data_IF_046387689327
#
_entry.id   IF_046387689327
#
_cell.length_a   1.000
_cell.length_b   1.000
_cell.length_c   1.000
_cell.angle_alpha   90.00
_cell.angle_beta   90.00
_cell.angle_gamma   90.00
#
_symmetry.space_group_name_H-M   'P 1'
#
loop_
_entity.id
_entity.type
_entity.pdbx_description
1 polymer ?
#
# COMPACT_ATOMS: atom_id res chain seq x y z
N UNK A 1 26.93 -32.09 6.36
CA UNK A 1 25.78 -32.37 5.36
C UNK A 1 26.00 -30.88 4.52
N UNK A 2 26.17 -30.84 3.56
CA UNK A 2 26.16 -29.20 2.74
C UNK A 2 25.12 -29.34 1.75
N UNK A 3 24.16 -28.45 1.91
CA UNK A 3 23.55 -28.15 0.64
C UNK A 3 23.28 -28.02 -0.39
N UNK A 4 22.96 -29.01 -1.30
CA UNK A 4 23.32 -29.14 -2.94
C UNK A 4 22.48 -28.20 -3.62
N UNK A 5 22.25 -27.28 -3.22
CA UNK A 5 20.95 -26.12 -4.08
C UNK A 5 22.02 -25.05 -5.01
N UNK A 6 23.50 -24.99 -4.28
CA UNK A 6 24.38 -24.26 -5.16
C UNK A 6 25.90 -24.81 -6.11
N UNK A 7 25.44 -26.12 -6.47
CA UNK A 7 25.97 -26.64 -6.91
C UNK A 7 26.70 -26.77 -8.56
N UNK A 8 25.96 -25.76 -9.42
CA UNK A 8 25.38 -25.18 -10.64
C UNK A 8 26.14 -23.73 -10.90
N UNK A 9 26.71 -23.32 -9.86
CA UNK A 9 27.39 -21.81 -9.75
C UNK A 9 28.83 -22.21 -10.13
N UNK A 10 29.31 -23.44 -9.91
CA UNK A 10 30.89 -23.87 -9.99
C UNK A 10 31.01 -24.60 -11.31
N UNK A 11 30.45 -24.47 -12.53
CA UNK A 11 31.41 -24.64 -13.52
C UNK A 11 32.01 -23.39 -14.47
N UNK A 12 33.44 -22.57 -13.64
CA UNK A 12 34.02 -21.58 -13.62
C UNK A 12 34.76 -21.76 -15.13
N UNK A 13 33.87 -21.47 -16.51
CA UNK A 13 34.42 -20.89 -17.36
C UNK A 13 35.41 -19.74 -17.11
N UNK A 14 36.43 -19.40 -16.97
CA UNK A 14 36.94 -18.11 -16.42
C UNK A 14 37.15 -16.99 -17.45
N UNK A 15 36.64 -17.36 -18.61
CA UNK A 15 35.92 -16.55 -19.96
C UNK A 15 34.61 -16.12 -20.01
N UNK A 16 33.61 -16.65 -19.17
CA UNK A 16 32.37 -15.85 -19.29
C UNK A 16 32.57 -14.66 -18.28
N UNK A 17 31.94 -13.29 -19.49
CA UNK A 17 31.69 -12.36 -18.81
C UNK A 17 30.56 -12.04 -17.98
N UNK A 18 29.79 -13.02 -18.20
CA UNK A 18 28.27 -12.35 -18.16
C UNK A 18 27.65 -14.02 -16.65
N UNK A 19 27.04 -13.86 -15.79
CA UNK A 19 25.99 -15.06 -15.48
C UNK A 19 25.12 -15.22 -15.94
N UNK A 20 24.70 -16.63 -16.10
CA UNK A 20 23.47 -17.05 -16.88
C UNK A 20 22.48 -17.36 -15.84
N UNK A 21 21.07 -16.78 -15.71
CA UNK A 21 20.32 -16.94 -14.77
C UNK A 21 19.23 -18.03 -15.43
N UNK A 22 18.43 -18.76 -15.24
CA UNK A 22 17.83 -19.71 -15.70
C UNK A 22 16.38 -19.21 -15.23
N UNK A 23 15.48 -18.62 -15.36
CA UNK A 23 14.36 -17.40 -14.69
C UNK A 23 13.83 -16.64 -15.67
N UNK A 24 12.65 -16.79 -15.18
CA UNK A 24 11.77 -15.62 -16.12
C UNK A 24 12.40 -14.51 -15.42
N UNK A 25 12.62 -13.75 -17.18
CA UNK A 25 13.78 -12.49 -17.03
C UNK A 25 12.44 -11.18 -16.58
N UNK A 26 11.23 -11.51 -16.46
CA UNK A 26 10.31 -10.22 -16.61
C UNK A 26 10.14 -9.71 -14.65
N UNK A 27 10.57 -10.20 -14.04
CA UNK A 27 10.64 -9.95 -12.56
C UNK A 27 12.13 -9.66 -11.81
N UNK A 28 13.12 -10.16 -13.21
CA UNK A 28 14.37 -9.82 -12.39
C UNK A 28 14.85 -8.62 -12.09
N UNK A 29 14.43 -7.36 -13.06
CA UNK A 29 14.31 -5.55 -12.95
C UNK A 29 14.02 -5.42 -11.37
N UNK A 30 12.93 -5.95 -10.99
CA UNK A 30 12.53 -5.51 -9.77
C UNK A 30 13.51 -6.00 -8.93
N UNK A 31 14.06 -7.15 -8.77
CA UNK A 31 14.80 -7.89 -7.72
C UNK A 31 16.35 -7.07 -7.53
N UNK A 32 16.45 -6.58 -9.13
CA UNK A 32 17.67 -5.70 -8.78
C UNK A 32 17.25 -4.06 -8.30
N UNK A 33 15.94 -4.03 -8.52
CA UNK A 33 15.43 -2.80 -8.04
C UNK A 33 15.56 -2.19 -6.51
N UNK A 34 15.01 -3.65 -6.04
CA UNK A 34 14.88 -4.01 -4.58
C UNK A 34 16.21 -4.38 -3.87
N UNK A 35 17.49 -4.35 -4.66
CA UNK A 35 18.83 -5.02 -4.11
C UNK A 35 19.38 -3.80 -4.23
N UNK A 36 19.19 -3.00 -5.04
CA UNK A 36 19.55 -1.37 -4.83
C UNK A 36 19.43 -0.26 -4.42
N UNK A 37 17.66 -0.39 -3.82
CA UNK A 37 16.88 0.39 -2.98
C UNK A 37 17.03 0.21 -1.64
N UNK A 38 16.84 -1.28 -1.38
CA UNK A 38 16.60 -1.83 -0.08
C UNK A 38 14.76 -1.33 0.61
N UNK A 39 15.43 -0.42 1.53
CA UNK A 39 14.30 0.05 1.95
C UNK A 39 13.46 1.14 1.70
N UNK A 40 13.89 1.47 0.34
CA UNK A 40 12.96 2.51 -0.60
C UNK A 40 11.96 1.31 -1.47
N UNK A 41 12.14 0.38 -1.54
CA UNK A 41 11.74 -0.33 -2.62
C UNK A 41 10.36 -0.61 -2.38
N UNK A 42 9.27 -0.36 -3.54
CA UNK A 42 7.95 -0.31 -2.87
C UNK A 42 7.56 -1.97 -3.94
N UNK A 43 6.90 -3.02 -3.77
CA UNK A 43 6.27 -3.96 -4.21
C UNK A 43 5.39 -3.34 -5.22
N UNK A 44 5.13 -4.24 -6.62
CA UNK A 44 4.32 -4.17 -7.42
C UNK A 44 2.22 -3.95 -6.56
N UNK A 45 1.53 -3.35 -7.22
CA UNK A 45 0.27 -3.20 -6.52
C UNK A 45 -0.77 -4.66 -6.50
N UNK A 46 -0.25 -4.85 -8.46
CA UNK A 46 -0.71 -5.85 -8.78
C UNK A 46 -0.73 -7.47 -7.45
N UNK A 47 -1.64 -7.98 -7.85
CA UNK A 47 -1.57 -9.32 -7.34
C UNK A 47 -1.02 -10.40 -7.26
N UNK A 48 -1.15 -10.76 -8.88
CA UNK A 48 -0.37 -11.32 -9.85
C UNK A 48 1.11 -11.31 -10.36
N UNK A 49 1.09 -10.30 -9.94
CA UNK A 49 2.92 -9.42 -9.65
C UNK A 49 3.59 -9.56 -8.97
N UNK A 50 3.01 -9.49 -7.39
CA UNK A 50 3.28 -9.65 -6.26
C UNK A 50 3.72 -11.37 -5.92
N UNK A 51 2.52 -11.80 -6.48
CA UNK A 51 2.81 -13.60 -6.34
C UNK A 51 3.94 -14.22 -7.05
N UNK A 52 3.94 -13.51 -8.06
CA UNK A 52 5.26 -14.06 -9.04
C UNK A 52 6.50 -13.57 -8.76
N UNK A 53 6.62 -11.75 -8.07
CA UNK A 53 7.35 -11.28 -7.74
C UNK A 53 8.18 -11.91 -6.03
N UNK A 54 7.37 -12.59 -5.18
CA UNK A 54 7.12 -13.77 -4.47
C UNK A 54 8.11 -14.96 -4.93
N UNK A 55 7.85 -15.43 -5.86
CA UNK A 55 8.33 -16.61 -6.38
C UNK A 55 9.87 -16.66 -6.31
N UNK A 56 10.14 -15.65 -7.43
CA UNK A 56 11.49 -15.18 -7.39
C UNK A 56 12.25 -14.53 -5.96
N UNK A 57 11.68 -14.04 -5.28
CA UNK A 57 12.00 -13.56 -3.98
C UNK A 57 12.36 -14.85 -2.82
N UNK A 58 11.69 -15.75 -3.16
CA UNK A 58 11.60 -17.02 -2.34
C UNK A 58 12.93 -17.91 -3.00
N UNK A 59 12.83 -17.86 -4.46
CA UNK A 59 14.18 -18.28 -5.15
C UNK A 59 15.85 -17.62 -4.86
N UNK A 60 15.68 -16.43 -4.85
CA UNK A 60 17.19 -15.81 -4.63
C UNK A 60 17.16 -16.16 -2.83
N UNK A 61 16.21 -15.96 -1.99
CA UNK A 61 16.13 -16.20 -0.85
C UNK A 61 16.23 -14.71 -0.19
N UNK A 62 15.23 -13.49 -0.43
CA UNK A 62 15.08 -12.78 -0.19
C UNK A 62 13.90 -12.65 0.81
N UNK A 63 13.98 -12.67 2.27
CA UNK A 63 12.91 -12.82 2.87
C UNK A 63 12.34 -11.84 3.33
N UNK A 64 12.88 -10.82 3.75
CA UNK A 64 12.22 -9.49 3.68
C UNK A 64 11.22 -8.96 2.36
N UNK A 65 11.92 -9.45 1.17
CA UNK A 65 10.95 -8.84 0.19
C UNK A 65 10.22 -10.01 0.14
N UNK A 66 9.85 -11.41 0.28
CA UNK A 66 9.00 -12.31 0.88
C UNK A 66 8.27 -11.75 1.79
N UNK A 67 8.31 -11.49 2.67
CA UNK A 67 7.46 -10.61 3.56
C UNK A 67 6.60 -9.46 3.26
N UNK A 68 7.61 -8.54 2.58
CA UNK A 68 6.68 -7.26 1.64
C UNK A 68 5.86 -8.14 0.60
N UNK A 69 5.74 -8.59 -0.33
CA UNK A 69 5.25 -9.74 -0.98
C UNK A 69 4.16 -9.99 -0.15
N UNK A 70 3.85 -10.41 1.16
CA UNK A 70 2.63 -11.70 1.65
C UNK A 70 2.30 -10.80 2.66
N UNK A 71 2.64 -9.31 2.82
CA UNK A 71 2.08 -8.52 4.03
C UNK A 71 0.51 -7.48 3.64
N UNK A 72 0.03 -7.36 2.26
CA UNK A 72 -1.36 -7.20 2.23
C UNK A 72 -2.25 -7.90 2.41
N UNK A 73 -2.05 -8.88 3.41
CA UNK A 73 -3.48 -9.72 4.16
C UNK A 73 -3.75 -8.81 5.17
N UNK A 74 -4.52 -7.64 4.80
CA UNK A 74 -5.16 -7.15 5.50
C UNK A 74 -6.67 -8.15 6.27
N UNK A 75 -6.61 -8.10 7.37
CA UNK A 75 -7.70 -8.89 8.20
C UNK A 75 -8.74 -8.22 8.93
N UNK A 76 -10.03 -8.44 9.10
CA UNK A 76 -10.82 -8.16 9.58
C UNK A 76 -10.22 -7.81 11.36
N UNK A 77 -10.21 -6.70 11.70
CA UNK A 77 -9.80 -6.42 13.41
C UNK A 77 -8.48 -5.43 12.96
N UNK A 78 -7.58 -5.13 11.65
CA UNK A 78 -6.84 -4.96 11.72
C UNK A 78 -6.99 -2.94 11.56
N UNK A 79 -6.08 -2.19 12.62
CA UNK A 79 -5.89 -1.19 12.67
C UNK A 79 -5.26 -0.67 11.73
N UNK A 80 -5.85 0.26 10.63
CA UNK A 80 -5.19 0.71 9.05
C UNK A 80 -5.28 2.31 8.64
N UNK A 81 -4.34 2.58 7.97
CA UNK A 81 -4.38 4.55 7.73
C UNK A 81 -4.30 4.07 6.15
N UNK A 82 -4.50 5.63 5.46
CA UNK A 82 -3.93 5.46 4.06
C UNK A 82 -2.59 5.55 3.99
N UNK A 83 -2.20 5.24 3.20
CA UNK A 83 -0.71 5.44 2.48
C UNK A 83 -0.77 6.75 1.92
N UNK A 84 0.80 7.31 2.48
CA UNK A 84 0.61 8.91 2.03
C UNK A 84 0.64 9.05 0.73
N UNK A 85 1.37 8.14 -0.07
CA UNK A 85 1.57 8.38 -1.98
C UNK A 85 -0.12 8.37 -2.33
N UNK A 86 -0.59 7.71 -1.54
CA UNK A 86 -1.99 7.64 -2.20
C UNK A 86 -2.88 8.77 -2.03
N UNK A 87 -3.01 9.27 -0.51
CA UNK A 87 -3.53 10.63 -0.26
C UNK A 87 -3.15 11.74 -1.01
N UNK A 88 -1.85 11.42 -1.07
CA UNK A 88 -1.17 12.92 -2.47
C UNK A 88 -2.23 12.66 -3.96
N UNK A 89 -1.63 10.89 -4.11
CA UNK A 89 -2.75 10.58 -5.52
C UNK A 89 -3.44 11.10 -5.79
N UNK A 90 -4.21 10.62 -4.97
CA UNK A 90 -5.59 9.90 -5.11
C UNK A 90 -6.88 10.65 -4.41
N UNK A 91 -6.40 11.78 -3.41
CA UNK A 91 -7.81 12.58 -2.54
C UNK A 91 -8.99 13.08 -3.21
N UNK A 92 -8.77 13.74 -4.29
CA UNK A 92 -10.28 13.96 -5.29
C UNK A 92 -10.77 12.86 -5.48
N UNK A 93 -10.06 11.56 -6.19
CA UNK A 93 -11.14 10.68 -6.24
C UNK A 93 -11.96 9.80 -5.32
N UNK A 94 -10.88 9.82 -3.65
CA UNK A 94 -11.86 9.51 -2.91
C UNK A 94 -12.86 10.43 -2.11
N UNK A 95 -12.63 11.45 -2.42
CA UNK A 95 -13.57 12.54 -2.09
C UNK A 95 -15.00 12.36 -2.68
N UNK A 96 -14.81 12.84 -4.24
CA UNK A 96 -15.76 12.41 -5.14
C UNK A 96 -16.53 10.85 -5.01
N UNK A 97 -15.77 10.16 -4.87
CA UNK A 97 -16.20 8.87 -5.54
C UNK A 97 -17.15 8.05 -3.87
N UNK A 98 -15.79 7.81 -3.11
CA UNK A 98 -15.94 6.94 -2.36
C UNK A 98 -17.06 7.55 -1.06
N UNK A 99 -16.40 8.79 -0.40
CA UNK A 99 -16.85 9.75 0.01
C UNK A 99 -18.11 10.08 -0.29
N UNK A 100 -18.77 10.25 -1.32
CA UNK A 100 -20.38 10.46 -1.50
C UNK A 100 -21.55 9.50 -1.34
N UNK A 101 -20.90 7.99 -1.37
CA UNK A 101 -21.84 7.60 -1.18
C UNK A 101 -21.94 7.16 0.33
N UNK A 102 -21.45 6.94 1.29
CA UNK A 102 -21.68 7.24 2.69
C UNK A 102 -22.60 8.68 3.38
N UNK A 103 -23.91 7.76 3.66
CA UNK A 103 -24.61 8.78 4.28
C UNK A 103 -24.36 9.51 5.59
N UNK A 104 -23.03 9.38 6.18
CA UNK A 104 -22.60 9.82 7.26
C UNK A 104 -21.68 11.30 6.94
N UNK A 105 -22.14 12.20 7.30
CA UNK A 105 -20.94 13.41 7.18
C UNK A 105 -19.55 13.44 7.48
N UNK A 106 -18.64 13.55 6.89
CA UNK A 106 -16.85 13.43 7.52
C UNK A 106 -16.64 14.23 8.31
N UNK A 107 -17.08 14.14 9.55
CA UNK A 107 -16.84 14.51 10.85
C UNK A 107 -14.98 14.28 10.29
N UNK A 108 -14.26 15.38 10.84
CA UNK A 108 -12.71 14.65 10.82
C UNK A 108 -12.25 15.88 12.05
N UNK A 109 -11.67 15.28 13.10
CA UNK A 109 -11.05 16.33 14.22
C UNK A 109 -9.44 16.60 13.50
N UNK A 110 -8.80 17.56 13.48
CA UNK A 110 -7.74 17.90 13.51
C UNK A 110 -7.42 18.95 14.30
N UNK A 111 -6.41 18.81 14.85
CA UNK A 111 -5.79 19.72 15.53
C UNK A 111 -5.11 21.28 15.10
N UNK A 112 -4.49 21.45 13.87
CA UNK A 112 -4.20 22.39 13.22
C UNK A 112 -5.28 23.14 12.23
N UNK A 113 -6.36 22.30 11.91
CA UNK A 113 -7.92 22.75 11.28
C UNK A 113 -8.47 23.55 12.02
N UNK A 114 -8.28 23.47 13.22
CA UNK A 114 -9.60 24.14 13.70
C UNK A 114 -11.19 23.76 13.99
N UNK A 115 -10.88 22.03 13.86
CA UNK A 115 -11.94 21.47 13.63
C UNK A 115 -12.90 21.95 12.42
N UNK A 116 -12.31 22.21 11.43
CA UNK A 116 -13.19 22.66 10.55
C UNK A 116 -14.28 21.33 9.74
N UNK A 117 -15.65 21.84 10.21
CA UNK A 117 -16.93 20.66 9.68
C UNK A 117 -17.08 20.67 8.32
N UNK A 118 -16.45 19.65 8.07
CA UNK A 118 -16.29 19.04 5.87
C UNK A 118 -17.67 18.82 5.75
N UNK A 119 -19.09 19.06 6.83
CA UNK A 119 -20.21 18.52 6.20
C UNK A 119 -20.77 18.75 5.00
N UNK A 120 -20.49 19.85 3.94
CA UNK A 120 -20.99 19.96 2.79
C UNK A 120 -20.25 20.23 1.80
N UNK A 121 -19.69 18.66 1.01
CA UNK A 121 -19.30 19.06 -0.38
C UNK A 121 -20.41 19.40 -1.34
N UNK A 122 -21.32 19.09 -1.24
CA UNK A 122 -22.49 19.45 -2.29
C UNK A 122 -23.01 20.70 -3.10
N UNK A 123 -22.63 21.52 -2.34
CA UNK A 123 -22.97 23.27 -2.45
C UNK A 123 -21.81 24.29 -2.86
N UNK A 124 -20.37 23.83 -2.80
CA UNK A 124 -19.21 24.15 -2.72
C UNK A 124 -18.61 24.38 -4.49
N UNK A 125 -19.02 25.87 -4.92
CA UNK A 125 -18.08 25.93 -5.82
C UNK A 125 -16.89 26.94 -6.12
N UNK A 126 -15.71 26.65 -6.84
CA UNK A 126 -14.61 27.48 -7.01
C UNK A 126 -13.49 27.38 -5.77
N UNK A 127 -13.50 28.74 -5.59
CA UNK A 127 -11.88 28.88 -4.45
C UNK A 127 -12.61 27.64 -3.10
N UNK A 128 -13.49 27.90 -2.34
CA UNK A 128 -14.43 27.36 -1.57
C UNK A 128 -13.76 25.63 -1.63
N UNK A 129 -14.79 24.92 -2.58
CA UNK A 129 -14.28 23.67 -2.87
C UNK A 129 -12.59 23.54 -2.84
N UNK A 130 -12.02 23.88 -3.66
CA UNK A 130 -10.36 24.00 -3.43
C UNK A 130 -9.57 23.93 -2.67
N UNK A 131 -10.00 25.29 -1.21
CA UNK A 131 -9.72 24.80 -0.15
C UNK A 131 -10.47 24.04 1.00
N UNK A 132 -11.64 23.52 1.14
CA UNK A 132 -11.62 22.53 1.64
C UNK A 132 -11.35 20.96 1.33
N UNK A 133 -10.68 20.98 0.12
CA UNK A 133 -10.33 19.86 -0.29
C UNK A 133 -8.94 19.26 0.28
N UNK A 134 -8.16 20.96 0.27
CA UNK A 134 -6.47 20.60 0.98
C UNK A 134 -6.70 19.89 2.53
N UNK A 135 -8.02 20.89 2.78
CA UNK A 135 -8.33 20.19 4.27
C UNK A 135 -8.61 18.27 4.59
N UNK A 136 -9.18 17.97 3.38
CA UNK A 136 -9.99 16.86 3.68
C UNK A 136 -8.37 15.76 3.03
N UNK A 137 -7.88 16.39 2.20
CA UNK A 137 -6.34 15.65 1.93
C UNK A 137 -5.32 15.63 3.03
N UNK A 138 -5.39 16.69 3.62
CA UNK A 138 -4.44 16.61 5.35
C UNK A 138 -5.33 15.71 6.44
N UNK A 139 -6.52 15.80 7.02
CA UNK A 139 -7.62 15.06 7.61
C UNK A 139 -7.51 13.60 6.93
N UNK A 140 -7.09 12.99 5.56
CA UNK A 140 -6.77 11.62 5.33
C UNK A 140 -5.63 11.16 5.34
N UNK A 141 -4.60 12.18 5.47
CA UNK A 141 -3.33 11.50 6.30
C UNK A 141 -3.46 11.22 7.47
N UNK A 142 -3.94 11.73 8.55
CA UNK A 142 -4.83 11.30 9.66
C UNK A 142 -5.26 10.54 10.15
N UNK A 143 -6.22 9.92 9.40
CA UNK A 143 -7.47 9.07 9.21
C UNK A 143 -6.91 7.48 9.87
N UNK A 144 -7.16 7.07 11.10
CA UNK A 144 -6.85 5.39 11.64
C UNK A 144 -8.46 5.12 11.65
N UNK A 145 -8.56 3.69 11.09
CA UNK A 145 -9.48 3.27 10.81
C UNK A 145 -9.65 1.44 11.37
N UNK A 146 -10.72 0.93 11.45
CA UNK A 146 -10.39 -0.94 11.85
C UNK A 146 -10.87 -1.46 10.59
N UNK A 147 -10.68 -2.54 10.30
CA UNK A 147 -11.06 -2.86 9.15
C UNK A 147 -12.37 -3.91 9.70
N UNK A 148 -13.45 -3.93 8.99
CA UNK A 148 -14.64 -4.10 9.30
C UNK A 148 -15.48 -5.46 8.55
N UNK A 149 -14.73 -5.32 7.02
CA UNK A 149 -14.87 -6.60 6.10
C UNK A 149 -13.70 -6.78 5.28
N UNK A 150 -13.52 -7.76 4.69
CA UNK A 150 -12.55 -8.46 3.48
C UNK A 150 -13.12 -8.94 2.62
N UNK A 151 -13.19 -8.53 0.94
CA UNK A 151 -13.49 -9.17 0.11
C UNK A 151 -13.35 -8.73 -0.91
N UNK A 152 -12.00 -10.19 -1.95
CA UNK A 152 -11.55 -10.47 -2.55
C UNK A 152 -10.06 -9.16 -2.46
N UNK A 153 -10.13 -8.24 -3.29
CA UNK A 153 -8.98 -7.05 -3.31
C UNK A 153 -9.55 -6.10 -2.79
N UNK A 154 -10.76 -5.73 -1.92
CA UNK A 154 -11.10 -4.92 -1.66
C UNK A 154 -11.29 -4.94 0.09
N UNK A 155 -12.17 -4.12 1.54
CA UNK A 155 -11.93 -4.22 2.53
C UNK A 155 -12.88 -2.96 3.15
N UNK A 156 -13.90 -3.34 3.69
CA UNK A 156 -14.60 -2.60 4.23
C UNK A 156 -13.92 -1.87 5.95
N UNK A 157 -13.76 -0.54 5.72
CA UNK A 157 -12.89 0.16 7.10
C UNK A 157 -14.10 1.03 7.31
N UNK A 158 -14.18 1.02 9.01
CA UNK A 158 -14.92 1.77 9.82
C UNK A 158 -13.88 3.17 10.46
N UNK A 159 -14.00 4.38 10.06
CA UNK A 159 -13.17 5.54 10.40
C UNK A 159 -13.33 5.96 11.88
N UNK A 160 -14.17 5.58 12.46
CA UNK A 160 -15.03 5.68 13.60
C UNK A 160 -16.06 6.54 13.40
N UNK A 161 -16.17 7.47 12.37
CA UNK A 161 -17.63 8.58 12.14
C UNK A 161 -18.03 8.50 11.31
N UNK A 162 -17.36 7.37 10.08
CA UNK A 162 -17.85 6.90 8.76
C UNK A 162 -16.89 5.95 8.26
N UNK A 163 -17.64 4.95 7.71
CA UNK A 163 -17.06 3.40 6.85
C UNK A 163 -17.26 3.86 5.29
N UNK A 164 -16.15 3.05 5.00
CA UNK A 164 -15.41 3.02 3.28
C UNK A 164 -15.70 2.17 2.67
N UNK A 165 -15.63 1.66 1.33
CA UNK A 165 -15.29 0.55 0.41
C UNK A 165 -14.16 -0.25 0.26
N UNK A 166 -12.89 0.67 0.74
CA UNK A 166 -11.44 0.73 -0.23
C UNK A 166 -11.02 -0.35 -1.05
N UNK A 167 -10.04 -0.44 -1.91
CA UNK A 167 -9.15 -1.27 -2.30
C UNK A 167 -8.11 -0.87 -1.51
N UNK A 168 -8.13 -2.72 -1.04
CA UNK A 168 -6.54 -3.32 0.08
C UNK A 168 -5.50 -2.45 -0.70
N UNK A 169 -5.29 -1.89 -1.08
CA UNK A 169 -3.73 -1.42 -1.95
C UNK A 169 -3.58 0.12 -1.52
N UNK A 170 -4.91 0.57 -1.30
CA UNK A 170 -5.02 1.83 -0.30
C UNK A 170 -4.37 2.55 1.27
N UNK A 171 -4.73 0.97 1.66
CA UNK A 171 -4.50 1.02 2.77
C UNK A 171 -2.84 0.61 3.35
N UNK A 172 -2.42 0.92 4.36
CA UNK A 172 -1.50 -0.05 5.31
C UNK A 172 -1.55 0.03 6.54
N UNK A 173 -0.91 -1.34 7.29
CA UNK A 173 -1.24 -1.58 9.02
C UNK A 173 -1.12 -0.37 9.53
N UNK A 174 -1.03 -0.45 10.86
CA UNK A 174 -0.81 0.62 11.78
C UNK A 174 0.08 0.13 12.60
N UNK A 175 1.19 -0.11 12.67
CA UNK A 175 2.32 -0.74 13.75
C UNK A 175 1.97 0.02 14.66
N UNK A 176 1.17 -0.64 16.42
CA UNK A 176 1.09 -0.15 17.37
C UNK A 176 2.51 -0.15 18.00
N UNK A 177 3.28 1.33 18.43
CA UNK A 177 4.55 1.23 18.96
C UNK A 177 4.60 1.24 20.25
N UNK A 178 4.53 -0.39 20.47
CA UNK A 178 4.37 -0.35 22.37
C UNK A 178 5.58 1.09 22.72
N UNK A 179 5.03 2.15 23.37
CA UNK A 179 5.23 2.98 24.17
C UNK A 179 5.44 2.46 25.80
#
# INVERSE_FOLDING_TARGET
>A
MCDARFQWITDRDRNQRELFIDRNPVHFARILDYLQSRENFTPPWDDCARAELRREAEYFNLPELIKMCSENNLQKGDKVRWKENVVEAYWKFLLTYWFRWSDERLHAKCPDCNNTNLSDFLDLNGSKYFLRSLHIKHHMSLFRGTITSVTGAFCGVNWGQCSTFVPQSVLRKVEEVEE
#
